data_IF_381204338248
#
_entry.id   IF_381204338248
#
_cell.length_a   1.000
_cell.length_b   1.000
_cell.length_c   1.000
_cell.angle_alpha   90.00
_cell.angle_beta   90.00
_cell.angle_gamma   90.00
#
_symmetry.space_group_name_H-M   'P 1'
#
loop_
_entity.id
_entity.type
_entity.pdbx_description
1 polymer ?
#
# COMPACT_ATOMS: atom_id res chain seq x y z
N UNK A 1 57.65 -25.06 -24.60
CA UNK A 1 58.52 -25.38 -24.08
C UNK A 1 58.40 -24.52 -22.79
N UNK A 2 58.61 -24.90 -21.47
CA UNK A 2 58.83 -24.90 -20.05
C UNK A 2 57.50 -24.41 -19.31
N UNK A 3 56.91 -25.44 -18.62
CA UNK A 3 55.99 -25.31 -17.33
C UNK A 3 57.00 -24.05 -16.05
N UNK A 4 56.36 -23.71 -15.65
CA UNK A 4 56.40 -23.78 -14.05
C UNK A 4 55.66 -23.53 -12.99
N UNK A 5 56.05 -24.31 -12.27
CA UNK A 5 54.49 -24.87 -10.89
C UNK A 5 55.01 -23.51 -9.80
N UNK A 6 54.35 -22.77 -9.24
CA UNK A 6 54.90 -22.09 -7.90
C UNK A 6 53.63 -22.17 -6.86
N UNK A 7 53.73 -23.22 -6.02
CA UNK A 7 53.15 -23.89 -4.88
C UNK A 7 52.36 -22.81 -4.03
N UNK A 8 51.40 -23.45 -3.26
CA UNK A 8 50.21 -22.57 -2.23
C UNK A 8 50.74 -22.87 -0.80
N UNK A 9 50.63 -21.76 -0.16
CA UNK A 9 50.69 -21.63 1.37
C UNK A 9 49.45 -21.48 1.77
N UNK A 10 49.25 -22.57 2.76
CA UNK A 10 47.72 -22.27 2.99
C UNK A 10 47.69 -21.63 4.62
N UNK A 11 47.74 -20.17 4.75
CA UNK A 11 47.83 -19.99 5.95
C UNK A 11 46.44 -19.78 6.44
N UNK A 12 46.73 -21.17 7.56
CA UNK A 12 44.87 -20.97 8.52
C UNK A 12 44.73 -20.14 9.78
N UNK A 13 44.50 -18.83 9.51
CA UNK A 13 43.78 -18.14 10.75
C UNK A 13 42.73 -18.56 10.92
N UNK A 14 42.45 -18.64 12.38
CA UNK A 14 41.37 -19.14 13.42
C UNK A 14 41.02 -17.68 13.91
N UNK A 15 39.89 -17.16 13.34
CA UNK A 15 39.09 -16.52 14.00
C UNK A 15 37.61 -17.28 15.01
N UNK A 16 38.77 -16.16 16.30
CA UNK A 16 37.63 -16.77 17.14
C UNK A 16 36.28 -15.39 17.17
N UNK A 17 35.30 -16.39 16.60
CA UNK A 17 34.34 -15.20 16.63
C UNK A 17 33.29 -14.57 18.29
N UNK A 18 32.97 -13.63 18.23
CA UNK A 18 32.66 -13.09 19.33
C UNK A 18 31.35 -13.39 19.01
N UNK A 19 30.47 -14.41 19.52
CA UNK A 19 29.14 -14.08 19.47
C UNK A 19 28.51 -13.11 20.48
N UNK A 20 28.45 -11.70 19.59
CA UNK A 20 27.12 -11.07 20.19
C UNK A 20 26.07 -11.47 20.54
N UNK A 21 25.18 -11.58 21.46
CA UNK A 21 23.61 -12.64 21.74
C UNK A 21 22.80 -11.52 21.39
N UNK A 22 21.81 -11.53 20.21
CA UNK A 22 20.68 -10.40 20.27
C UNK A 22 20.16 -10.48 21.62
N UNK A 23 18.98 -9.47 20.99
CA UNK A 23 18.22 -9.09 22.32
C UNK A 23 17.24 -10.15 22.42
N UNK A 24 16.69 -11.04 23.86
CA UNK A 24 15.80 -11.52 23.48
C UNK A 24 14.61 -10.91 23.65
N UNK A 25 14.12 -11.20 22.60
CA UNK A 25 12.38 -10.61 23.40
C UNK A 25 11.93 -11.76 24.05
N UNK A 26 11.04 -11.15 25.22
CA UNK A 26 9.94 -11.99 25.80
C UNK A 26 8.74 -12.68 25.03
N UNK A 27 8.65 -13.24 24.32
CA UNK A 27 7.07 -13.88 24.23
C UNK A 27 6.29 -13.77 24.98
N UNK A 28 5.29 -12.89 25.23
CA UNK A 28 4.13 -12.80 26.14
C UNK A 28 3.26 -14.01 24.94
N UNK A 29 2.89 -15.03 26.35
CA UNK A 29 1.89 -15.93 26.17
C UNK A 29 0.76 -15.76 25.36
N UNK A 30 0.89 -15.57 24.13
CA UNK A 30 -0.49 -15.76 23.33
C UNK A 30 -0.90 -17.49 23.27
N UNK A 31 -2.39 -17.54 23.94
CA UNK A 31 -2.98 -18.66 23.47
C UNK A 31 -3.24 -19.29 22.17
N UNK A 32 -2.45 -20.53 21.88
CA UNK A 32 -2.45 -20.89 21.06
C UNK A 32 -3.82 -20.79 19.45
N UNK A 33 -3.63 -20.44 18.41
CA UNK A 33 -5.06 -20.18 17.82
C UNK A 33 -5.61 -21.83 17.58
N UNK A 34 -6.96 -21.07 17.36
CA UNK A 34 -7.98 -22.31 17.77
C UNK A 34 -7.49 -23.10 16.36
N UNK A 35 -7.21 -24.33 16.65
CA UNK A 35 -7.22 -25.45 15.91
C UNK A 35 -8.78 -25.28 14.70
N UNK A 36 -7.64 -25.57 13.76
CA UNK A 36 -9.14 -25.23 12.20
C UNK A 36 -10.27 -26.37 12.28
N UNK A 37 -10.78 -26.31 13.27
CA UNK A 37 -12.02 -27.41 12.80
C UNK A 37 -12.18 -27.15 11.41
N UNK A 38 -12.79 -28.11 10.79
CA UNK A 38 -13.42 -27.98 9.72
C UNK A 38 -14.75 -27.44 9.88
N UNK A 39 -15.10 -26.16 9.42
CA UNK A 39 -16.11 -25.40 9.30
C UNK A 39 -16.82 -26.09 8.21
N UNK A 40 -18.32 -26.88 8.71
CA UNK A 40 -19.23 -27.78 8.32
C UNK A 40 -19.68 -26.83 7.05
N UNK A 41 -18.91 -26.88 5.53
CA UNK A 41 -19.76 -26.40 4.67
C UNK A 41 -21.45 -26.51 4.65
N UNK A 42 -21.88 -27.44 5.22
CA UNK A 42 -23.89 -27.13 4.85
C UNK A 42 -24.15 -26.44 5.99
N UNK A 43 -23.39 -25.59 6.23
CA UNK A 43 -24.29 -24.34 7.16
C UNK A 43 -24.28 -23.00 6.34
N UNK A 44 -23.61 -22.95 5.24
CA UNK A 44 -23.62 -21.78 4.13
C UNK A 44 -24.37 -21.15 3.62
N UNK A 45 -25.87 -21.43 3.93
CA UNK A 45 -27.02 -21.12 3.46
C UNK A 45 -27.34 -19.82 3.89
N UNK A 46 -27.33 -19.71 4.93
CA UNK A 46 -27.67 -18.60 6.08
C UNK A 46 -26.89 -17.46 6.53
N UNK A 47 -25.29 -17.77 6.89
CA UNK A 47 -24.62 -16.34 7.60
C UNK A 47 -23.99 -15.76 6.09
N UNK A 48 -24.66 -14.42 6.25
CA UNK A 48 -24.22 -13.13 5.86
C UNK A 48 -22.69 -12.85 6.03
N UNK A 49 -21.76 -13.50 5.08
CA UNK A 49 -20.20 -13.27 4.86
C UNK A 49 -19.63 -12.08 5.59
N UNK A 50 -19.19 -11.51 6.73
CA UNK A 50 -19.23 -10.00 6.75
C UNK A 50 -17.88 -9.74 6.51
N UNK A 51 -18.08 -8.63 6.06
CA UNK A 51 -17.26 -7.91 5.61
C UNK A 51 -16.08 -7.46 6.85
N UNK A 52 -14.84 -7.93 6.02
CA UNK A 52 -13.63 -7.56 7.64
C UNK A 52 -13.48 -6.39 7.31
N UNK A 53 -13.13 -5.55 6.37
CA UNK A 53 -12.71 -4.15 6.34
C UNK A 53 -14.02 -3.33 6.61
N UNK A 54 -14.25 -1.94 7.09
CA UNK A 54 -15.03 -1.45 6.71
C UNK A 54 -14.31 0.10 6.73
N UNK A 55 -14.81 0.97 5.88
CA UNK A 55 -14.38 2.20 5.56
C UNK A 55 -15.33 2.88 6.40
N UNK A 56 -14.77 4.53 6.42
CA UNK A 56 -15.88 5.82 7.04
C UNK A 56 -16.92 5.86 6.08
N UNK A 57 -17.45 5.36 4.94
CA UNK A 57 -18.45 5.46 4.25
C UNK A 57 -18.43 4.90 2.77
N UNK A 58 -19.44 5.00 2.08
CA UNK A 58 -19.15 4.66 0.69
C UNK A 58 -19.10 5.36 -0.15
N UNK A 59 -18.95 6.49 -0.20
CA UNK A 59 -18.44 7.48 -0.93
C UNK A 59 -16.91 7.74 -1.33
N UNK A 60 -16.53 8.28 -2.79
CA UNK A 60 -15.37 8.83 -2.95
C UNK A 60 -14.28 9.07 -1.83
N UNK A 61 -14.54 9.52 -0.95
CA UNK A 61 -13.74 10.26 -0.58
C UNK A 61 -14.04 9.34 1.28
N UNK A 62 -14.55 8.93 1.69
CA UNK A 62 -14.51 8.31 3.31
C UNK A 62 -14.17 6.59 2.62
N UNK A 63 -14.95 6.22 1.43
CA UNK A 63 -14.24 4.73 0.85
C UNK A 63 -12.92 4.49 1.46
N UNK A 64 -12.25 5.82 1.38
CA UNK A 64 -10.38 5.39 1.71
C UNK A 64 -10.08 5.50 3.01
N UNK A 65 -11.07 6.06 4.10
CA UNK A 65 -10.27 5.59 5.95
C UNK A 65 -11.17 4.64 6.41
N UNK A 66 -10.54 3.73 6.86
CA UNK A 66 -10.44 3.00 8.14
C UNK A 66 -11.57 3.51 8.90
N UNK A 67 -12.69 2.49 9.22
CA UNK A 67 -13.66 3.31 10.10
C UNK A 67 -13.13 3.45 11.72
N UNK A 68 -12.11 2.64 11.81
CA UNK A 68 -12.00 2.59 13.34
C UNK A 68 -11.02 3.40 14.02
N UNK A 69 -10.58 4.26 12.66
CA UNK A 69 -9.43 5.83 13.58
C UNK A 69 -9.72 6.65 12.21
N UNK A 70 -10.96 6.52 11.95
CA UNK A 70 -11.47 7.74 10.98
C UNK A 70 -12.07 8.78 12.51
N UNK A 71 -11.35 10.15 12.06
CA UNK A 71 -11.93 11.19 12.98
C UNK A 71 -12.68 12.28 12.44
N UNK A 72 -12.43 12.31 11.21
CA UNK A 72 -12.75 13.09 9.88
C UNK A 72 -12.25 13.60 9.07
N UNK A 73 -12.54 13.71 7.91
CA UNK A 73 -11.84 13.99 6.60
C UNK A 73 -10.48 14.72 6.30
N UNK A 74 -9.68 14.53 6.21
CA UNK A 74 -7.94 15.72 6.46
C UNK A 74 -7.97 16.29 5.19
N UNK A 75 -7.59 17.40 5.21
CA UNK A 75 -7.47 18.22 4.42
C UNK A 75 -6.19 18.12 3.45
N UNK A 76 -6.29 18.34 2.07
CA UNK A 76 -5.73 18.31 1.10
C UNK A 76 -3.96 17.84 1.35
N UNK A 77 -3.55 18.85 1.89
CA UNK A 77 -2.10 18.71 2.40
C UNK A 77 -2.08 17.93 3.52
N UNK A 78 -2.70 17.28 4.46
CA UNK A 78 -2.47 16.79 5.50
C UNK A 78 -2.75 15.27 4.75
N UNK A 79 -3.51 14.59 3.88
CA UNK A 79 -3.74 13.67 3.17
C UNK A 79 -2.48 13.42 2.18
N UNK A 80 -1.72 14.63 1.85
CA UNK A 80 -0.49 14.37 1.08
C UNK A 80 0.32 14.04 1.57
N UNK A 81 0.72 14.95 2.69
CA UNK A 81 1.78 14.43 3.64
C UNK A 81 1.29 13.11 4.47
N UNK A 82 0.48 12.64 4.43
CA UNK A 82 0.11 11.25 5.40
C UNK A 82 -0.13 10.07 4.06
N UNK A 83 0.16 10.18 2.94
CA UNK A 83 0.06 9.26 2.08
C UNK A 83 1.40 8.93 1.95
N UNK A 84 2.72 10.22 1.69
CA UNK A 84 3.91 9.88 1.27
C UNK A 84 4.81 9.23 2.38
N UNK A 85 4.19 9.58 3.81
CA UNK A 85 4.83 8.94 4.89
C UNK A 85 4.06 7.52 5.31
N UNK A 86 3.21 7.46 4.84
CA UNK A 86 2.72 6.24 4.61
C UNK A 86 3.39 4.79 3.73
N UNK A 87 3.25 5.27 2.74
CA UNK A 87 4.30 4.63 1.61
C UNK A 87 5.33 4.36 1.57
N UNK A 88 6.29 5.03 2.38
CA UNK A 88 7.61 4.95 2.79
C UNK A 88 7.99 3.96 4.03
N UNK A 89 6.88 4.10 5.02
CA UNK A 89 6.91 3.71 6.33
C UNK A 89 6.63 2.07 5.92
N UNK A 90 5.48 1.80 4.82
CA UNK A 90 4.86 0.54 4.23
C UNK A 90 7.02 -0.24 3.57
N UNK A 91 6.93 0.33 2.56
CA UNK A 91 8.32 0.08 1.84
C UNK A 91 9.20 -0.43 2.63
N UNK A 92 9.69 0.60 3.59
CA UNK A 92 11.06 0.64 4.37
C UNK A 92 10.59 -0.97 5.34
N UNK A 93 9.49 -1.16 5.87
CA UNK A 93 8.97 -2.12 6.77
C UNK A 93 9.32 -3.51 6.28
N UNK A 94 8.45 -3.70 4.40
CA UNK A 94 8.92 -4.74 4.09
C UNK A 94 10.30 -4.88 3.43
N UNK A 95 10.76 -4.33 3.04
CA UNK A 95 12.30 -4.46 2.88
C UNK A 95 13.25 -5.02 3.79
N UNK A 96 12.70 -4.34 5.41
CA UNK A 96 13.89 -4.61 6.57
C UNK A 96 13.05 -5.90 7.20
N UNK A 97 11.93 -6.31 6.61
CA UNK A 97 11.90 -7.61 6.70
C UNK A 97 11.80 -9.00 6.06
N UNK A 98 12.44 -8.75 4.93
CA UNK A 98 12.39 -9.52 3.92
C UNK A 98 11.35 -9.67 3.33
N UNK A 99 9.92 -9.42 3.13
CA UNK A 99 8.61 -9.13 2.88
C UNK A 99 8.85 -8.65 1.06
N UNK A 100 8.44 -9.66 0.67
CA UNK A 100 8.12 -9.20 -0.90
C UNK A 100 7.10 -7.96 -1.35
N UNK A 101 6.86 -7.36 -2.06
CA UNK A 101 5.88 -6.27 -2.50
C UNK A 101 6.05 -5.68 -3.50
N UNK A 102 5.46 -4.98 -4.16
CA UNK A 102 5.57 -3.64 -5.14
C UNK A 102 4.54 -3.14 -5.28
N UNK A 103 4.43 -2.07 -6.03
CA UNK A 103 3.59 -1.04 -5.78
C UNK A 103 2.89 -1.72 -7.90
N UNK A 104 1.17 -1.11 -7.46
CA UNK A 104 0.34 -1.37 -8.56
C UNK A 104 -0.59 -0.27 -8.74
N UNK A 105 -1.37 -0.60 -9.81
CA UNK A 105 -2.80 0.30 -9.86
C UNK A 105 -2.28 1.65 -10.35
N UNK A 106 -2.85 2.29 -9.36
CA UNK A 106 -2.78 3.99 -9.15
C UNK A 106 -1.55 4.44 -8.69
N UNK A 107 -1.01 4.05 -8.03
CA UNK A 107 -0.01 3.61 -7.39
C UNK A 107 1.64 3.49 -8.23
N UNK A 108 1.22 2.59 -9.16
CA UNK A 108 2.44 2.52 -10.30
C UNK A 108 2.04 3.44 -11.45
N UNK A 109 1.32 3.75 -11.67
CA UNK A 109 0.81 5.20 -12.57
C UNK A 109 1.42 6.41 -12.09
N UNK A 110 1.14 6.67 -10.54
CA UNK A 110 2.20 7.88 -10.03
C UNK A 110 3.72 7.71 -10.33
N UNK A 111 4.40 5.92 -9.87
CA UNK A 111 5.74 6.03 -10.10
C UNK A 111 6.04 6.27 -11.21
N UNK A 112 5.07 5.45 -12.58
CA UNK A 112 5.73 5.90 -14.09
C UNK A 112 6.00 7.12 -14.44
N UNK A 113 4.57 8.32 -13.35
CA UNK A 113 5.45 9.78 -14.23
C UNK A 113 6.27 10.29 -13.78
N UNK A 114 6.42 10.07 -12.16
CA UNK A 114 7.76 10.65 -11.79
C UNK A 114 8.37 9.91 -10.65
N UNK A 115 7.85 8.99 -10.21
CA UNK A 115 8.34 8.39 -8.93
C UNK A 115 7.57 8.83 -7.23
N UNK A 116 6.16 9.63 -7.50
CA UNK A 116 5.57 9.96 -6.72
C UNK A 116 3.99 9.50 -6.88
N UNK A 117 3.35 9.63 -5.80
CA UNK A 117 2.00 9.70 -6.14
C UNK A 117 1.12 10.37 -6.65
N UNK A 118 -0.19 9.94 -7.52
CA UNK A 118 -0.63 11.32 -8.32
C UNK A 118 -1.46 12.08 -7.15
N UNK A 119 -1.53 13.42 -7.57
CA UNK A 119 -1.90 14.18 -6.42
C UNK A 119 -3.44 14.10 -6.29
N UNK A 120 -4.26 13.72 -6.85
CA UNK A 120 -5.73 13.46 -6.91
C UNK A 120 -5.81 12.07 -6.45
N UNK A 121 -5.21 11.00 -6.25
CA UNK A 121 -5.21 9.71 -6.20
C UNK A 121 -5.96 9.89 -4.07
N UNK A 122 -6.27 8.79 -4.37
CA UNK A 122 -6.92 9.10 -2.70
C UNK A 122 -6.70 7.68 -2.14
N UNK A 123 -6.38 6.74 -3.44
CA UNK A 123 -5.63 5.15 -2.65
C UNK A 123 -3.99 5.34 -2.77
N UNK A 124 -3.68 3.92 -2.14
CA UNK A 124 -2.42 3.61 -2.12
C UNK A 124 -2.40 2.10 -2.16
N UNK A 125 -2.02 1.15 -3.35
CA UNK A 125 -2.72 0.26 -3.46
C UNK A 125 -0.88 -0.08 -3.99
N UNK A 126 -0.92 -1.58 -3.01
CA UNK A 126 0.22 -2.63 -3.57
C UNK A 126 -0.29 -4.34 -3.22
N UNK A 127 0.46 -5.19 -3.90
CA UNK A 127 0.73 -6.68 -4.01
C UNK A 127 1.47 -7.29 -3.49
N UNK A 128 1.93 -8.33 -3.06
CA UNK A 128 2.18 -9.38 -2.35
C UNK A 128 2.04 -10.67 -3.06
N UNK A 129 2.81 -11.19 -3.11
CA UNK A 129 2.97 -12.81 -3.02
C UNK A 129 1.84 -14.01 -2.03
N UNK A 130 0.99 -14.65 -2.47
CA UNK A 130 0.62 -15.70 -1.57
C UNK A 130 1.56 -16.22 -0.24
N UNK A 131 3.07 -16.29 -0.87
CA UNK A 131 3.72 -16.48 0.42
C UNK A 131 4.31 -15.16 1.00
N UNK A 132 4.13 -14.43 0.86
CA UNK A 132 4.27 -12.93 1.97
C UNK A 132 3.37 -12.62 2.17
N UNK A 133 1.99 -13.15 1.98
CA UNK A 133 0.59 -12.99 2.49
C UNK A 133 0.09 -13.31 3.61
N UNK A 134 0.65 -15.25 3.42
CA UNK A 134 0.86 -16.00 4.59
C UNK A 134 2.09 -15.44 5.77
N UNK A 135 2.98 -14.73 5.63
CA UNK A 135 3.94 -14.18 6.04
C UNK A 135 3.37 -13.37 6.72
N UNK A 136 2.47 -12.45 6.66
CA UNK A 136 1.89 -11.54 6.99
C UNK A 136 0.91 -11.90 8.11
N UNK A 137 0.23 -12.64 7.74
CA UNK A 137 -0.67 -13.28 8.58
C UNK A 137 -0.28 -13.80 10.00
N UNK A 138 0.70 -14.57 9.49
CA UNK A 138 1.35 -15.67 10.56
C UNK A 138 1.62 -15.20 11.48
N UNK A 139 3.60 -13.81 11.25
CA UNK A 139 3.94 -13.25 12.08
C UNK A 139 3.65 -11.42 12.15
N UNK A 140 3.07 -10.74 11.62
CA UNK A 140 2.73 -9.58 11.07
C UNK A 140 1.01 -8.95 11.47
N UNK A 141 0.36 -9.85 11.54
CA UNK A 141 -1.26 -9.64 12.17
C UNK A 141 -1.16 -8.68 13.30
N UNK A 142 -2.06 -7.39 13.05
CA UNK A 142 -2.68 -6.74 14.66
C UNK A 142 -1.40 -6.32 14.90
N UNK A 143 -0.38 -6.23 14.13
CA UNK A 143 1.15 -5.40 14.60
C UNK A 143 1.60 -3.67 14.36
N UNK A 144 1.65 -2.67 15.28
CA UNK A 144 1.97 -1.58 15.25
C UNK A 144 3.55 -1.34 15.31
N UNK A 145 3.45 -0.60 14.10
CA UNK A 145 4.98 -0.30 13.70
C UNK A 145 5.20 1.52 14.01
N UNK A 146 6.17 1.67 14.50
CA UNK A 146 6.31 3.08 14.60
C UNK A 146 7.43 3.57 13.87
N UNK A 147 7.24 4.59 13.34
CA UNK A 147 8.03 5.02 11.94
C UNK A 147 8.66 6.47 12.32
N UNK A 148 9.46 6.36 12.23
CA UNK A 148 10.30 7.62 12.18
C UNK A 148 11.08 8.09 10.86
N UNK A 149 10.41 9.58 10.54
CA UNK A 149 11.42 9.79 8.78
C UNK A 149 12.97 10.07 9.20
N UNK A 150 13.54 9.82 7.67
CA UNK A 150 14.65 9.92 7.81
C UNK A 150 15.87 10.89 8.38
N UNK A 151 14.88 12.11 8.66
CA UNK A 151 15.21 13.45 8.92
C UNK A 151 14.88 13.78 10.55
N UNK A 152 14.31 12.43 10.82
CA UNK A 152 13.39 12.48 12.49
C UNK A 152 12.79 13.33 12.95
N UNK A 153 11.89 14.29 11.92
CA UNK A 153 10.97 15.45 12.37
C UNK A 153 9.23 14.66 12.58
N UNK A 154 9.25 13.54 11.18
CA UNK A 154 8.07 12.81 11.50
C UNK A 154 7.90 11.78 12.41
N UNK A 155 7.11 11.28 13.27
CA UNK A 155 7.07 10.02 14.12
C UNK A 155 5.48 10.01 13.99
N UNK A 156 5.21 8.51 13.36
CA UNK A 156 3.70 7.88 13.39
C UNK A 156 3.97 6.65 13.54
N UNK A 157 2.92 5.72 14.12
CA UNK A 157 2.26 4.94 14.08
C UNK A 157 1.63 4.03 13.10
N UNK A 158 1.67 2.91 13.19
CA UNK A 158 0.71 2.04 11.76
C UNK A 158 0.37 1.15 12.05
N UNK A 159 -0.54 0.32 11.61
CA UNK A 159 -1.09 -1.02 11.98
C UNK A 159 -1.03 -2.12 10.99
N UNK A 160 -0.28 -3.19 10.73
CA UNK A 160 -0.59 -4.07 9.87
C UNK A 160 -2.00 -5.24 10.64
N UNK A 161 -2.69 -5.15 9.37
CA UNK A 161 -4.16 -5.76 9.84
C UNK A 161 -4.37 -6.72 8.46
N UNK A 162 -4.53 -8.02 9.42
CA UNK A 162 -4.72 -8.78 8.10
C UNK A 162 -5.87 -9.43 7.70
N UNK A 163 -7.01 -9.67 6.77
CA UNK A 163 -7.99 -10.23 6.65
C UNK A 163 -7.91 -11.82 7.03
N UNK A 164 -8.96 -12.49 7.85
CA UNK A 164 -8.73 -13.93 8.42
C UNK A 164 -9.32 -14.20 7.04
N UNK A 165 -9.72 -13.78 5.63
CA UNK A 165 -10.12 -14.51 4.55
C UNK A 165 -8.85 -14.43 3.31
N UNK A 166 -7.71 -14.52 3.83
CA UNK A 166 -6.65 -14.53 3.08
C UNK A 166 -6.58 -15.89 1.93
N UNK A 167 -6.81 -16.88 2.91
CA UNK A 167 -6.86 -18.21 2.34
C UNK A 167 -7.86 -18.56 1.20
N UNK A 168 -8.66 -17.84 0.98
CA UNK A 168 -9.72 -17.54 0.08
C UNK A 168 -9.25 -16.52 -1.29
N UNK A 169 -9.05 -17.80 -2.31
CA UNK A 169 -8.37 -17.29 -3.17
C UNK A 169 -9.20 -16.64 -4.32
N UNK A 170 -10.20 -16.68 -4.57
CA UNK A 170 -11.48 -16.39 -5.37
C UNK A 170 -12.44 -15.16 -4.51
N UNK A 171 -12.55 -14.31 -5.56
CA UNK A 171 -13.62 -13.12 -4.90
C UNK A 171 -14.88 -13.19 -3.69
N UNK A 172 -15.69 -14.70 -4.26
CA UNK A 172 -16.90 -15.22 -3.61
C UNK A 172 -17.77 -14.17 -3.58
N UNK A 173 -17.94 -13.55 -2.55
CA UNK A 173 -19.23 -12.53 -2.92
C UNK A 173 -18.72 -11.01 -2.72
N UNK A 174 -17.61 -11.07 -2.96
CA UNK A 174 -16.82 -9.77 -3.18
C UNK A 174 -16.47 -8.26 -1.96
N UNK A 175 -17.00 -9.12 -0.61
CA UNK A 175 -16.84 -8.17 0.41
C UNK A 175 -15.49 -8.38 1.10
N UNK A 176 -14.63 -9.55 0.83
CA UNK A 176 -12.96 -9.41 1.03
C UNK A 176 -12.55 -9.84 0.07
N UNK A 177 -12.16 -9.17 -0.99
CA UNK A 177 -11.50 -8.51 -1.90
C UNK A 177 -9.73 -8.30 -1.51
N UNK A 178 -9.85 -7.44 -0.01
CA UNK A 178 -8.95 -6.47 0.30
C UNK A 178 -8.50 -7.83 1.39
N UNK A 179 -6.82 -8.14 1.14
CA UNK A 179 -6.12 -9.18 1.88
C UNK A 179 -5.54 -8.52 3.39
N UNK A 180 -5.39 -7.79 3.15
CA UNK A 180 -4.54 -6.91 4.28
C UNK A 180 -4.65 -5.16 3.77
N UNK A 181 -4.11 -4.15 5.49
CA UNK A 181 -4.22 -3.42 5.21
C UNK A 181 -3.31 -2.59 5.84
N UNK A 182 -2.19 -1.66 5.73
CA UNK A 182 -1.81 -0.77 6.34
C UNK A 182 -2.02 0.54 6.96
N UNK A 183 -2.42 0.77 8.02
CA UNK A 183 -3.40 2.13 8.23
C UNK A 183 -2.67 2.88 9.11
N UNK A 184 -2.77 4.08 8.83
CA UNK A 184 -2.27 5.14 9.63
C UNK A 184 -3.45 5.47 11.20
N UNK A 185 -2.50 4.76 12.18
CA UNK A 185 -3.78 5.06 13.60
C UNK A 185 -4.44 6.17 13.89
N UNK A 186 -3.94 7.55 13.32
CA UNK A 186 -4.27 8.71 13.89
C UNK A 186 -5.32 9.66 13.19
N UNK A 187 -5.27 8.95 11.95
CA UNK A 187 -6.67 9.07 10.67
C UNK A 187 -7.48 8.36 10.07
N UNK A 188 -6.49 7.01 9.91
CA UNK A 188 -7.49 6.25 9.48
C UNK A 188 -7.11 5.77 7.84
N UNK A 189 -6.30 6.66 7.51
CA UNK A 189 -5.77 6.38 6.35
C UNK A 189 -5.26 5.20 5.34
N UNK A 190 -5.01 4.40 4.76
CA UNK A 190 -4.31 2.93 4.81
C UNK A 190 -4.13 2.55 3.29
N UNK A 191 -2.88 1.52 3.54
CA UNK A 191 -2.74 1.26 1.66
C UNK A 191 -3.68 -0.31 1.61
N UNK A 192 -4.21 -0.31 0.53
CA UNK A 192 -4.71 -1.53 0.47
C UNK A 192 -3.39 -2.73 0.10
N UNK A 193 -3.46 -3.81 0.26
CA UNK A 193 -2.33 -4.71 0.12
C UNK A 193 -3.59 -6.20 -0.64
N UNK A 194 -3.27 -6.29 -1.74
CA UNK A 194 -3.77 -7.31 -2.32
C UNK A 194 -2.73 -8.59 -2.31
N UNK A 195 -3.63 -9.51 -2.21
CA UNK A 195 -2.71 -11.28 -2.13
C UNK A 195 -2.46 -11.74 -3.93
N UNK A 196 -1.50 -12.02 -4.42
CA UNK A 196 -1.68 -12.45 -5.79
C UNK A 196 -1.43 -14.28 -5.53
N UNK A 197 -1.79 -15.28 -6.26
CA UNK A 197 -1.53 -16.25 -6.46
C UNK A 197 -1.81 -16.94 -8.03
N UNK A 198 -1.44 -17.89 -8.08
CA UNK A 198 -1.94 -19.22 -9.57
C UNK A 198 -2.99 -19.85 -8.95
N UNK A 199 -3.98 -19.19 -9.33
CA UNK A 199 -5.14 -19.77 -9.03
C UNK A 199 -5.79 -20.54 -9.59
N UNK A 200 -5.66 -20.50 -10.84
CA UNK A 200 -6.26 -22.15 -12.00
C UNK A 200 -5.22 -23.07 -12.48
N UNK A 201 -3.93 -23.44 -12.11
CA UNK A 201 -2.94 -23.54 -12.32
C UNK A 201 -3.15 -24.93 -13.55
N UNK A 202 -4.40 -25.79 -13.41
CA UNK A 202 -4.49 -26.43 -14.73
C UNK A 202 -4.81 -26.33 -15.58
N UNK A 203 -5.47 -24.88 -15.74
CA UNK A 203 -6.18 -24.55 -16.71
C UNK A 203 -5.61 -23.15 -17.44
N UNK A 204 -4.84 -22.87 -16.52
CA UNK A 204 -4.46 -21.38 -16.94
C UNK A 204 -2.97 -21.32 -16.35
N UNK A 205 -1.91 -22.20 -16.24
CA UNK A 205 -0.64 -22.24 -15.77
C UNK A 205 0.24 -21.07 -16.02
N UNK A 206 0.72 -20.39 -14.73
CA UNK A 206 1.89 -19.15 -14.90
C UNK A 206 1.07 -18.14 -15.00
N UNK A 207 -0.48 -18.21 -14.45
CA UNK A 207 -1.18 -16.87 -14.68
C UNK A 207 -1.22 -16.67 -12.92
N UNK A 208 -1.20 -15.21 -12.30
CA UNK A 208 -1.38 -15.05 -10.74
C UNK A 208 -2.75 -14.03 -10.89
N UNK A 209 -3.41 -14.21 -10.04
CA UNK A 209 -4.88 -13.33 -10.33
C UNK A 209 -4.99 -12.96 -8.29
N UNK A 210 -5.43 -11.82 -8.35
CA UNK A 210 -6.22 -11.36 -6.81
C UNK A 210 -7.09 -11.72 -7.36
N UNK A 211 -8.24 -11.53 -6.20
CA UNK A 211 -9.49 -11.68 -5.56
C UNK A 211 -10.18 -10.84 -6.58
N UNK A 212 -9.92 -9.58 -7.12
CA UNK A 212 -10.53 -8.13 -7.57
C UNK A 212 -10.18 -8.35 -9.23
N UNK A 213 -10.00 -9.68 -10.06
CA UNK A 213 -9.99 -10.28 -11.32
C UNK A 213 -9.03 -9.31 -11.87
N UNK A 214 -8.02 -9.35 -10.97
CA UNK A 214 -6.47 -8.62 -12.02
C UNK A 214 -5.74 -10.28 -12.40
N UNK A 215 -5.38 -10.02 -13.04
CA UNK A 215 -4.45 -11.13 -13.97
C UNK A 215 -3.16 -10.96 -14.59
N UNK A 216 -2.01 -11.40 -14.31
CA UNK A 216 -1.15 -11.21 -14.81
C UNK A 216 -0.49 -12.40 -15.09
N UNK A 217 0.70 -12.48 -16.16
CA UNK A 217 1.69 -13.47 -16.14
C UNK A 217 2.66 -13.61 -16.14
N UNK A 218 3.48 -14.37 -14.75
CA UNK A 218 4.38 -14.53 -13.84
C UNK A 218 5.73 -13.61 -14.72
N UNK A 219 5.54 -13.94 -15.88
CA UNK A 219 6.64 -13.31 -16.47
C UNK A 219 7.07 -11.27 -16.68
N UNK A 220 5.52 -11.22 -16.44
CA UNK A 220 5.11 -9.54 -16.32
C UNK A 220 5.13 -9.10 -15.47
N UNK A 221 5.48 -10.02 -14.40
CA UNK A 221 5.44 -9.21 -12.89
C UNK A 221 6.95 -9.55 -12.67
N UNK A 222 7.56 -10.93 -12.83
CA UNK A 222 9.06 -10.90 -12.76
C UNK A 222 9.96 -11.24 -13.45
N UNK A 223 11.37 -11.10 -13.13
CA UNK A 223 11.98 -10.55 -12.33
C UNK A 223 11.32 -9.17 -11.95
N UNK A 224 11.26 -8.77 -10.73
CA UNK A 224 10.74 -7.27 -10.13
C UNK A 224 12.13 -6.72 -10.49
N UNK A 225 11.87 -5.35 -10.86
CA UNK A 225 12.83 -3.81 -10.97
C UNK A 225 12.74 -3.45 -9.46
N UNK A 226 14.02 -2.99 -9.14
CA UNK A 226 14.45 -2.12 -8.17
C UNK A 226 13.96 -0.60 -8.47
N UNK A 227 13.36 0.41 -8.18
CA UNK A 227 13.38 1.79 -8.47
C UNK A 227 12.85 2.79 -7.20
N UNK A 228 12.87 4.19 -6.98
CA UNK A 228 12.66 4.69 -6.35
C UNK A 228 10.93 5.08 -6.36
N UNK A 229 10.36 5.25 -5.09
CA UNK A 229 8.96 5.89 -5.17
C UNK A 229 9.21 6.55 -3.72
N UNK A 230 8.56 7.82 -3.85
CA UNK A 230 8.26 8.49 -2.65
C UNK A 230 9.94 8.72 -2.02
N UNK A 231 10.60 8.69 -2.34
CA UNK A 231 12.28 8.85 -1.98
C UNK A 231 12.52 7.79 -1.29
N UNK A 232 12.35 6.23 -1.62
CA UNK A 232 12.55 5.02 -1.19
C UNK A 232 12.43 4.22 -2.31
N UNK A 233 13.08 3.43 -1.66
CA UNK A 233 13.17 1.98 -2.96
C UNK A 233 11.81 1.09 -2.65
N UNK A 234 11.65 0.89 -3.53
CA UNK A 234 10.12 0.13 -4.03
C UNK A 234 10.43 -1.10 -5.20
N UNK A 235 9.48 -1.74 -5.14
CA UNK A 235 9.82 -2.70 -6.32
C UNK A 235 8.37 -2.57 -7.89
N UNK A 236 8.46 -2.46 -8.65
CA UNK A 236 7.79 -2.40 -9.55
C UNK A 236 7.78 -3.57 -10.78
N UNK A 237 6.19 -4.28 -11.10
CA UNK A 237 6.69 -5.51 -12.35
C UNK A 237 7.43 -5.14 -13.54
N UNK A 238 8.36 -6.19 -13.73
CA UNK A 238 9.13 -6.43 -14.93
C UNK A 238 8.26 -5.38 -16.35
N UNK A 239 7.13 -6.13 -16.89
CA UNK A 239 6.37 -5.21 -17.80
C UNK A 239 5.32 -4.19 -17.42
N UNK A 240 5.84 -3.20 -16.26
CA UNK A 240 5.35 -2.19 -15.94
C UNK A 240 4.37 -1.42 -17.03
N UNK A 241 4.73 -0.83 -18.06
CA UNK A 241 4.39 -0.42 -19.23
C UNK A 241 3.10 -1.31 -20.32
N UNK A 242 3.27 -2.96 -20.24
CA UNK A 242 2.36 -3.34 -20.45
C UNK A 242 0.71 -3.13 -19.26
N UNK A 243 1.40 -3.79 -18.33
CA UNK A 243 0.24 -3.67 -17.20
C UNK A 243 -0.61 -2.22 -16.79
N UNK A 244 0.54 -1.26 -16.87
CA UNK A 244 -0.53 0.24 -17.20
C UNK A 244 -1.51 0.29 -18.58
N UNK A 245 -0.66 -0.25 -19.55
CA UNK A 245 -1.52 0.46 -20.69
C UNK A 245 -2.79 -0.93 -20.39
N UNK A 246 -3.28 -2.11 -20.45
CA UNK A 246 -4.10 -3.22 -20.03
C UNK A 246 -4.95 -2.24 -18.98
N UNK A 247 -4.78 -1.45 -17.64
CA UNK A 247 -4.99 -1.22 -16.86
C UNK A 247 -6.16 -0.08 -17.31
N UNK A 248 -5.34 1.08 -17.80
CA UNK A 248 -5.65 2.56 -17.80
C UNK A 248 -5.59 2.76 -19.19
N UNK A 249 -5.30 2.19 -20.19
CA UNK A 249 -5.07 2.43 -21.78
C UNK A 249 -3.33 3.48 -21.96
N UNK A 250 -2.92 3.05 -23.07
CA UNK A 250 -2.18 3.93 -23.25
C UNK A 250 -2.56 5.66 -22.88
N UNK A 251 -3.44 6.07 -23.10
CA UNK A 251 -3.98 7.68 -22.79
C UNK A 251 -3.46 7.92 -21.67
N UNK A 252 -3.31 7.46 -20.67
CA UNK A 252 -3.09 7.51 -19.28
C UNK A 252 -1.51 7.78 -18.66
N UNK A 253 -0.99 7.33 -20.11
CA UNK A 253 0.49 7.49 -20.18
C UNK A 253 1.31 8.82 -20.93
N UNK A 254 0.61 9.66 -21.32
CA UNK A 254 0.63 10.96 -22.32
C UNK A 254 -0.03 11.67 -21.78
N UNK A 255 -1.55 11.71 -21.06
CA UNK A 255 -2.21 12.98 -21.51
C UNK A 255 -1.35 13.68 -20.07
N UNK A 256 -1.67 14.96 -20.71
CA UNK A 256 -0.92 16.09 -19.78
C UNK A 256 -1.92 16.67 -18.68
N UNK A 257 -3.43 16.39 -19.17
CA UNK A 257 -3.99 17.50 -18.05
C UNK A 257 -5.29 16.24 -17.32
N UNK A 258 -5.37 16.14 -16.27
CA UNK A 258 -6.60 15.23 -16.13
C UNK A 258 -6.61 15.67 -14.68
N UNK A 259 -8.24 15.61 -14.50
CA UNK A 259 -8.32 15.98 -13.00
C UNK A 259 -8.34 16.84 -12.38
N UNK A 260 -8.53 18.08 -12.92
CA UNK A 260 -8.06 19.58 -12.26
C UNK A 260 -6.55 19.44 -12.29
N UNK A 261 -5.45 18.85 -12.53
CA UNK A 261 -4.02 19.24 -12.78
C UNK A 261 -3.45 18.78 -13.97
N UNK A 262 -2.38 19.66 -14.20
CA UNK A 262 -1.49 19.39 -15.69
C UNK A 262 -0.33 19.51 -15.37
N UNK A 263 0.57 18.41 -16.32
CA UNK A 263 1.93 18.00 -15.65
C UNK A 263 2.72 19.63 -16.35
N UNK A 264 3.48 19.68 -15.39
CA UNK A 264 4.20 20.60 -15.59
C UNK A 264 6.04 19.96 -15.82
N UNK A 265 6.19 19.64 -17.67
CA UNK A 265 7.28 19.15 -17.91
C UNK A 265 8.89 19.68 -17.02
N UNK A 266 9.31 20.87 -16.89
CA UNK A 266 10.48 21.72 -16.36
C UNK A 266 10.23 21.10 -14.91
N UNK A 267 9.36 21.40 -14.25
CA UNK A 267 8.96 20.61 -12.23
C UNK A 267 9.28 18.86 -12.61
N UNK A 268 8.89 18.40 -13.81
CA UNK A 268 7.75 16.93 -13.53
C UNK A 268 7.10 16.86 -12.78
N UNK A 269 6.44 17.71 -12.56
CA UNK A 269 5.28 17.29 -11.59
C UNK A 269 4.24 17.76 -11.84
N UNK A 270 3.21 16.79 -11.68
CA UNK A 270 1.45 17.17 -11.84
C UNK A 270 1.30 18.31 -10.49
N UNK A 271 0.84 19.57 -11.22
CA UNK A 271 0.33 20.86 -10.36
C UNK A 271 -1.21 20.79 -11.49
N UNK A 272 -2.23 21.74 -9.61
CA UNK A 272 -3.03 22.27 -9.91
C UNK A 272 -3.22 23.32 -11.24
N UNK A 273 -4.29 22.98 -11.75
CA UNK A 273 -4.54 23.66 -13.33
C UNK A 273 -4.88 25.26 -12.78
N UNK A 274 -5.03 26.40 -13.39
CA UNK A 274 -5.29 27.66 -13.28
C UNK A 274 -6.82 27.52 -12.88
N UNK A 275 -7.91 26.97 -13.68
CA UNK A 275 -9.22 26.86 -13.43
C UNK A 275 -9.26 25.95 -12.21
N UNK A 276 -8.41 25.45 -11.62
CA UNK A 276 -8.94 24.70 -10.27
C UNK A 276 -8.49 25.17 -9.11
N UNK A 277 -7.22 26.49 -9.41
CA UNK A 277 -6.78 26.79 -8.52
C UNK A 277 -7.39 28.30 -8.23
N UNK A 278 -8.30 28.87 -9.51
CA UNK A 278 -9.57 29.75 -9.24
C UNK A 278 -10.82 29.23 -8.55
N UNK A 279 -11.48 28.29 -9.03
CA UNK A 279 -12.30 27.63 -8.35
C UNK A 279 -11.97 27.21 -7.07
N UNK A 280 -11.39 27.01 -6.36
CA UNK A 280 -10.66 26.54 -4.90
C UNK A 280 -10.90 28.05 -4.17
N UNK A 281 -10.03 28.69 -4.75
CA UNK A 281 -10.30 30.56 -3.68
C UNK A 281 -11.61 30.96 -4.27
N UNK A 282 -12.25 30.88 -5.45
CA UNK A 282 -13.70 31.10 -5.30
C UNK A 282 -14.63 30.67 -4.02
N UNK A 283 -14.06 29.31 -4.02
CA UNK A 283 -14.79 28.56 -2.96
C UNK A 283 -14.74 28.84 -1.57
N UNK A 284 -13.35 29.26 -1.37
CA UNK A 284 -12.88 29.75 0.48
C UNK A 284 -13.39 30.89 0.77
N UNK A 285 -13.36 32.02 -0.23
CA UNK A 285 -14.35 33.11 -0.01
C UNK A 285 -15.73 33.15 0.08
N UNK A 286 -16.47 32.16 -0.94
CA UNK A 286 -17.66 31.69 -0.23
C UNK A 286 -18.00 31.17 1.24
N UNK A 287 -17.05 30.58 1.26
CA UNK A 287 -17.06 29.91 2.81
C UNK A 287 -16.93 31.08 3.93
N UNK A 288 -15.92 31.74 3.63
CA UNK A 288 -15.64 33.02 4.44
C UNK A 288 -16.88 33.97 4.83
N UNK A 289 -17.26 34.40 3.48
CA UNK A 289 -18.70 34.76 3.68
C UNK A 289 -19.72 34.18 4.68
N UNK A 290 -20.05 33.13 4.49
CA UNK A 290 -21.24 32.20 4.65
C UNK A 290 -20.56 32.40 6.10
N UNK A 291 -19.65 31.96 6.66
CA UNK A 291 -19.62 31.92 7.98
C UNK A 291 -19.45 33.21 8.88
N UNK A 292 -19.04 34.48 8.06
CA UNK A 292 -19.37 35.88 8.60
C UNK A 292 -20.79 36.16 8.72
N UNK A 293 -21.73 35.75 7.46
CA UNK A 293 -23.19 35.84 7.66
C UNK A 293 -23.68 34.89 8.89
N UNK A 294 -23.29 33.63 9.62
CA UNK A 294 -23.93 32.77 10.10
C UNK A 294 -23.02 33.68 12.00
N UNK A 295 -22.15 33.65 11.71
CA UNK A 295 -21.59 34.49 13.36
C UNK A 295 -22.45 36.16 13.28
N UNK A 296 -22.64 36.75 12.42
CA UNK A 296 -23.46 38.20 12.62
C UNK A 296 -24.59 37.45 13.30
N UNK A 297 -25.61 36.46 12.87
CA UNK A 297 -26.80 36.26 12.55
C UNK A 297 -26.72 35.53 14.31
N UNK A 298 -26.55 35.03 14.57
CA UNK A 298 -25.72 34.33 16.07
C UNK A 298 -25.86 35.38 17.08
N UNK A 299 -24.90 36.91 16.72
CA UNK A 299 -25.04 37.37 17.45
C UNK A 299 -26.19 38.90 17.48
N UNK A 300 -27.37 38.50 16.59
CA UNK A 300 -28.55 38.84 16.79
C UNK A 300 -29.85 38.72 17.53
N UNK A 301 -29.56 37.34 17.67
CA UNK A 301 -30.03 36.07 18.38
C UNK A 301 -30.08 35.91 19.90
N UNK A 302 -28.84 36.76 20.13
CA UNK A 302 -28.81 36.41 21.86
C UNK A 302 -28.58 37.95 22.36
#
# INVERSE_FOLDING_TARGET
MRLSICAALIASVNLVGHCTAAPSFKASSQAAPPTAEAVDMSKRDNEEVLKYFHEAGDDEILGHYDRRYFHGVVTDEERTDTQAHMIRAYLTFFRNHGLDTWIAHGTLLGWWWNGKRLPWDYDLDTQVSSTTLNRLGELYNQTKYLYTSSDGMVKREYLIDVNPWIFERVRGDGMNVIDARWIDVRNGLYVDITGLSETNPATNPGVWSCKNYHEYKIDELYPMRESMFEGVMAKVPYAYDKILTDEYQTKALVVTNFNGHMWEPKLREWVKSPETIQREEELRLWREQEEKARALDNNRLG
#
